data_IF_878906452435
#
_entry.id   IF_878906452435
#
_cell.length_a   1.000
_cell.length_b   1.000
_cell.length_c   1.000
_cell.angle_alpha   90.00
_cell.angle_beta   90.00
_cell.angle_gamma   90.00
#
_symmetry.space_group_name_H-M   'P 1'
#
loop_
_entity.id
_entity.type
_entity.pdbx_description
1 polymer ?
#
# COMPACT_ATOMS: atom_id res chain seq x y z
N UNK A 1 1.33 7.70 -6.12
CA UNK A 1 2.81 7.98 -6.54
C UNK A 1 2.34 9.45 -7.71
N UNK A 2 3.48 10.30 -7.81
CA UNK A 2 3.50 11.86 -8.46
C UNK A 2 2.76 11.15 -9.65
N UNK A 3 3.16 9.78 -10.62
CA UNK A 3 3.02 9.73 -11.97
C UNK A 3 1.49 9.15 -11.92
N UNK A 4 1.28 8.83 -11.28
CA UNK A 4 0.05 7.94 -10.99
C UNK A 4 -0.23 6.82 -9.82
N UNK A 5 -1.49 6.05 -9.65
CA UNK A 5 -1.46 5.20 -8.65
C UNK A 5 -1.97 3.93 -9.13
N UNK A 6 -1.49 2.84 -8.36
CA UNK A 6 -0.94 1.56 -8.74
C UNK A 6 -1.49 0.81 -7.58
N UNK A 7 -1.69 -1.02 -8.01
CA UNK A 7 -2.74 -1.80 -6.90
C UNK A 7 -1.87 -3.06 -6.98
N UNK A 8 -1.23 -3.71 -5.46
CA UNK A 8 -0.83 -4.83 -5.61
C UNK A 8 -1.45 -5.46 -4.77
N UNK A 9 -1.47 -6.75 -5.15
CA UNK A 9 -2.57 -7.88 -4.05
C UNK A 9 -1.13 -8.50 -3.88
N UNK A 10 -1.35 -8.67 -2.06
CA UNK A 10 -0.97 -9.56 -1.36
C UNK A 10 -1.45 -10.63 -1.24
N UNK A 11 -0.44 -11.84 -0.96
CA UNK A 11 -1.75 -13.41 -0.38
C UNK A 11 -0.45 -13.59 1.24
N UNK A 12 -0.09 -13.36 2.37
CA UNK A 12 0.17 -13.57 3.18
C UNK A 12 -0.56 -14.98 4.06
N UNK A 13 0.04 -15.57 4.01
CA UNK A 13 -0.19 -17.02 5.39
C UNK A 13 1.39 -17.04 6.67
N UNK A 14 0.31 -17.30 7.20
CA UNK A 14 0.91 -17.49 8.79
C UNK A 14 0.98 -18.90 8.98
N UNK A 15 2.42 -19.25 9.18
CA UNK A 15 2.98 -20.63 9.83
C UNK A 15 2.60 -21.21 10.80
N UNK A 16 2.49 -22.16 11.58
CA UNK A 16 2.28 -22.43 13.28
C UNK A 16 3.99 -21.61 13.53
N UNK A 17 4.19 -21.25 14.20
CA UNK A 17 5.45 -20.97 15.36
C UNK A 17 6.43 -20.13 14.64
N UNK A 18 6.28 -19.84 13.21
CA UNK A 18 6.94 -18.67 12.40
C UNK A 18 6.60 -17.06 13.11
N UNK A 19 7.40 -16.39 13.34
CA UNK A 19 7.18 -14.76 13.70
C UNK A 19 6.67 -14.24 12.12
N UNK A 20 7.14 -14.66 10.93
CA UNK A 20 6.63 -13.55 9.89
C UNK A 20 6.28 -14.86 9.18
N UNK A 21 5.10 -14.11 7.85
CA UNK A 21 4.09 -14.76 7.25
C UNK A 21 5.04 -15.25 6.19
N UNK A 22 4.68 -16.00 5.63
CA UNK A 22 4.72 -16.20 3.93
C UNK A 22 4.17 -15.46 2.68
N UNK A 23 4.56 -14.66 1.97
CA UNK A 23 4.13 -13.73 1.36
C UNK A 23 4.40 -14.06 -0.21
N UNK A 24 2.81 -14.12 -0.56
CA UNK A 24 2.90 -14.55 -2.32
C UNK A 24 3.19 -13.15 -3.09
N UNK A 25 4.67 -12.51 -4.08
CA UNK A 25 4.15 -11.57 -4.58
C UNK A 25 3.33 -11.56 -5.46
N UNK A 26 2.66 -9.98 -5.75
CA UNK A 26 1.60 -10.00 -6.72
C UNK A 26 2.84 -10.35 -8.22
N UNK A 27 1.62 -10.92 -8.76
CA UNK A 27 2.18 -11.72 -10.70
C UNK A 27 1.96 -10.53 -11.64
N UNK A 28 0.68 -9.87 -11.23
CA UNK A 28 -0.06 -8.69 -11.81
C UNK A 28 -0.35 -7.30 -11.36
N UNK A 29 -0.04 -6.09 -12.13
CA UNK A 29 -0.28 -5.19 -11.53
C UNK A 29 -1.10 -4.15 -12.29
N UNK A 30 -2.05 -3.57 -11.69
CA UNK A 30 -2.81 -2.25 -12.53
C UNK A 30 -2.08 -0.71 -11.94
N UNK A 31 -1.61 -0.04 -12.87
CA UNK A 31 -1.34 1.57 -12.79
C UNK A 31 -2.23 2.33 -13.85
N UNK A 32 -2.91 3.06 -13.07
CA UNK A 32 -3.87 4.50 -13.33
C UNK A 32 -2.97 5.99 -13.44
N UNK A 33 -3.53 5.95 -14.39
CA UNK A 33 -2.86 7.72 -14.68
C UNK A 33 -4.13 8.79 -14.25
N UNK A 34 -3.60 9.84 -14.04
CA UNK A 34 -2.90 10.57 -13.24
C UNK A 34 -2.60 10.30 -11.83
N UNK A 35 -2.03 11.16 -10.81
CA UNK A 35 -1.42 10.79 -9.23
C UNK A 35 -2.36 11.48 -8.99
N UNK A 36 -2.54 10.95 -7.67
CA UNK A 36 -3.54 11.43 -6.59
C UNK A 36 -3.02 13.21 -6.32
N UNK A 37 -2.04 13.57 -6.77
CA UNK A 37 -1.93 15.05 -6.77
C UNK A 37 -2.31 15.78 -7.53
N UNK A 38 -2.91 15.01 -8.47
CA UNK A 38 -3.72 16.36 -9.57
C UNK A 38 -4.86 16.45 -9.01
N UNK A 39 -5.28 16.02 -8.05
CA UNK A 39 -6.80 16.21 -7.25
C UNK A 39 -6.96 17.24 -6.72
N UNK A 40 -5.63 18.35 -6.65
CA UNK A 40 -5.56 19.46 -5.93
C UNK A 40 -6.55 20.22 -6.74
N UNK A 41 -7.70 20.86 -6.02
CA UNK A 41 -8.88 22.07 -6.11
C UNK A 41 -9.86 21.32 -6.70
N UNK A 42 -9.51 20.24 -6.54
CA UNK A 42 -10.80 18.75 -6.83
C UNK A 42 -10.90 18.05 -6.15
N UNK A 43 -10.93 17.81 -4.53
CA UNK A 43 -10.43 17.03 -3.56
C UNK A 43 -11.51 15.95 -3.67
N UNK A 44 -12.45 16.50 -4.13
CA UNK A 44 -14.18 15.77 -3.71
C UNK A 44 -14.07 14.50 -4.76
N UNK A 45 -12.77 14.42 -5.71
CA UNK A 45 -13.47 13.46 -7.20
C UNK A 45 -12.16 12.69 -6.92
N UNK A 46 -11.21 12.58 -6.12
CA UNK A 46 -10.15 11.66 -5.79
C UNK A 46 -10.22 10.62 -5.38
N UNK A 47 -11.30 9.95 -4.48
CA UNK A 47 -11.63 8.83 -4.08
C UNK A 47 -12.08 8.02 -5.41
N UNK A 48 -12.93 8.10 -6.48
CA UNK A 48 -13.65 8.22 -7.36
C UNK A 48 -12.99 7.00 -8.49
N UNK A 49 -11.54 8.03 -9.01
CA UNK A 49 -10.53 7.67 -9.05
C UNK A 49 -9.99 6.04 -8.61
N UNK A 50 -10.08 5.87 -7.21
CA UNK A 50 -9.70 4.24 -7.43
C UNK A 50 -10.57 3.17 -8.09
N UNK A 51 -11.80 3.47 -8.81
CA UNK A 51 -12.50 2.48 -8.92
C UNK A 51 -11.76 1.30 -10.09
N UNK A 52 -10.96 1.66 -10.88
CA UNK A 52 -10.34 0.59 -11.50
C UNK A 52 -9.57 0.07 -10.57
N UNK A 53 -8.68 0.81 -9.85
CA UNK A 53 -7.72 -0.73 -8.91
C UNK A 53 -8.58 -1.18 -8.25
N UNK A 54 -9.96 -0.93 -7.43
CA UNK A 54 -10.68 -1.91 -6.37
C UNK A 54 -11.27 -3.03 -7.19
N UNK A 55 -11.63 -2.62 -8.16
CA UNK A 55 -11.89 -3.69 -9.60
C UNK A 55 -11.21 -4.90 -9.94
N UNK A 56 -9.83 -3.99 -10.13
CA UNK A 56 -8.96 -5.20 -10.24
C UNK A 56 -8.42 -6.03 -9.00
N UNK A 57 -8.11 -5.27 -7.61
CA UNK A 57 -8.29 -6.26 -6.70
C UNK A 57 -9.40 -7.44 -6.29
N UNK A 58 -10.73 -6.88 -6.88
CA UNK A 58 -11.84 -7.77 -6.93
C UNK A 58 -11.79 -8.91 -7.84
N UNK A 59 -10.57 -8.76 -9.34
CA UNK A 59 -10.52 -10.09 -9.79
C UNK A 59 -9.75 -10.88 -9.14
N UNK A 60 -8.71 -10.53 -8.59
CA UNK A 60 -7.81 -11.53 -7.86
C UNK A 60 -8.01 -11.67 -6.43
N UNK A 61 -8.98 -11.38 -5.97
CA UNK A 61 -9.24 -11.80 -4.56
C UNK A 61 -10.54 -12.43 -4.47
N UNK A 62 -10.43 -13.62 -3.88
CA UNK A 62 -12.03 -14.58 -3.83
C UNK A 62 -12.85 -13.99 -2.77
N UNK A 63 -13.82 -13.95 -3.58
CA UNK A 63 -15.12 -13.32 -2.66
C UNK A 63 -15.39 -13.31 -1.07
N UNK A 64 -15.09 -14.50 -0.67
CA UNK A 64 -15.02 -14.83 1.06
C UNK A 64 -14.17 -14.46 1.37
N UNK A 65 -12.87 -13.74 1.12
CA UNK A 65 -11.70 -13.34 1.87
C UNK A 65 -11.86 -11.64 1.50
N UNK A 66 -12.89 -11.10 0.88
CA UNK A 66 -12.82 -9.36 0.53
C UNK A 66 -13.00 -8.86 1.84
N UNK A 67 -13.92 -9.45 2.37
CA UNK A 67 -14.59 -8.76 3.79
C UNK A 67 -13.10 -8.67 4.93
N UNK A 68 -12.16 -9.29 4.62
CA UNK A 68 -11.45 -9.90 5.69
C UNK A 68 -10.26 -8.98 5.07
N UNK A 69 -9.77 -8.75 4.08
CA UNK A 69 -8.80 -8.20 3.59
C UNK A 69 -8.49 -6.58 3.65
N UNK A 70 -7.55 -6.01 4.14
CA UNK A 70 -7.38 -4.25 4.22
C UNK A 70 -6.51 -4.03 3.01
N UNK A 71 -7.41 -2.78 2.89
CA UNK A 71 -6.52 -1.55 2.07
C UNK A 71 -5.75 -1.03 2.41
N UNK A 72 -4.47 -0.80 1.98
CA UNK A 72 -3.47 -0.22 2.32
C UNK A 72 -3.44 1.09 1.32
N UNK A 73 -3.48 2.28 1.36
CA UNK A 73 -3.71 3.48 0.60
C UNK A 73 -2.17 4.94 1.03
N UNK A 74 -0.94 4.33 0.59
CA UNK A 74 -0.19 5.28 0.67
C UNK A 74 -0.16 6.17 -0.47
N UNK A 75 0.15 7.40 0.00
CA UNK A 75 0.51 8.65 -0.77
C UNK A 75 2.13 8.89 -0.78
N UNK A 76 2.81 8.98 -2.18
CA UNK A 76 4.08 9.40 -1.59
C UNK A 76 4.72 10.91 -1.87
N UNK A 77 5.85 11.25 -2.31
CA UNK A 77 6.22 12.90 -2.51
C UNK A 77 5.47 13.51 -3.62
N UNK A 78 4.62 12.99 -4.15
CA UNK A 78 3.10 13.87 -4.97
C UNK A 78 2.08 13.76 -3.99
N UNK A 79 2.08 13.46 -2.77
CA UNK A 79 0.84 13.80 -2.31
C UNK A 79 0.91 15.13 -1.33
N UNK A 80 2.53 14.83 -0.90
CA UNK A 80 3.35 15.54 0.00
C UNK A 80 3.62 17.10 -0.40
N UNK A 81 3.72 17.26 -1.47
CA UNK A 81 4.13 18.28 -2.51
C UNK A 81 2.62 19.26 -2.83
N UNK A 82 1.53 18.71 -2.31
CA UNK A 82 -0.02 19.57 -2.83
C UNK A 82 0.37 20.24 -1.52
N UNK A 83 0.22 20.23 -0.19
CA UNK A 83 0.21 20.57 0.93
C UNK A 83 -0.92 20.14 1.83
N UNK A 84 -0.10 19.75 3.09
CA UNK A 84 -1.35 19.08 4.37
C UNK A 84 -2.97 19.11 4.31
N UNK A 85 -3.17 20.23 3.95
CA UNK A 85 -4.67 20.24 4.07
C UNK A 85 -5.15 19.68 2.99
N UNK A 86 -4.62 19.92 1.48
CA UNK A 86 -5.24 19.25 0.55
C UNK A 86 -4.93 17.87 0.58
N UNK A 87 -3.82 17.33 0.76
CA UNK A 87 -3.85 16.24 0.73
C UNK A 87 -4.61 15.61 2.21
N UNK A 88 -4.93 16.21 2.69
CA UNK A 88 -6.04 15.72 4.07
C UNK A 88 -7.14 15.00 3.71
N UNK A 89 -7.79 16.09 2.96
CA UNK A 89 -9.00 16.55 1.74
C UNK A 89 -9.36 15.46 0.66
N UNK A 90 -7.87 14.72 0.06
CA UNK A 90 -7.63 13.95 -1.03
C UNK A 90 -7.81 12.48 0.00
N UNK A 91 -7.59 12.40 1.04
CA UNK A 91 -7.00 10.82 1.40
C UNK A 91 -8.46 11.11 2.19
N UNK A 92 -9.06 11.90 2.61
CA UNK A 92 -10.69 11.64 2.93
C UNK A 92 -11.80 10.93 1.75
N UNK A 93 -11.40 12.18 0.91
CA UNK A 93 -12.70 11.10 -0.26
C UNK A 93 -12.28 10.04 -0.62
N UNK A 94 -10.76 9.53 -0.38
CA UNK A 94 -10.54 8.33 -0.80
C UNK A 94 -10.99 7.31 0.57
N UNK A 95 -10.82 7.63 1.30
CA UNK A 95 -11.54 6.79 2.42
C UNK A 95 -12.78 6.34 2.42
N UNK A 96 -13.74 7.94 2.02
CA UNK A 96 -15.31 7.64 2.25
C UNK A 96 -15.70 6.82 1.00
N UNK A 97 -15.10 6.99 -0.44
CA UNK A 97 -15.11 6.35 -1.21
C UNK A 97 -14.65 5.00 -1.27
N UNK A 98 -14.17 4.43 -0.89
CA UNK A 98 -13.59 3.46 -0.24
C UNK A 98 -14.36 2.37 0.93
N UNK A 99 -14.92 3.04 1.27
CA UNK A 99 -15.84 2.74 2.57
C UNK A 99 -16.89 2.30 1.97
N UNK A 100 -17.30 2.96 1.33
CA UNK A 100 -18.50 2.64 0.50
C UNK A 100 -18.99 2.19 -0.41
N UNK A 101 -17.63 2.00 -1.52
CA UNK A 101 -17.75 1.31 -2.88
C UNK A 101 -16.82 0.24 -2.96
N UNK A 102 -16.32 -0.57 -1.81
CA UNK A 102 -14.98 -1.39 -2.25
C UNK A 102 -15.89 -2.73 -1.33
N UNK A 103 -15.75 -3.53 -0.97
CA UNK A 103 -16.48 -4.98 -0.57
C UNK A 103 -15.04 -5.26 0.24
N UNK A 104 -13.89 -4.78 0.67
CA UNK A 104 -12.43 -4.90 1.01
C UNK A 104 -12.74 -4.01 2.70
N UNK A 105 -11.57 -4.52 3.86
CA UNK A 105 -11.89 -3.84 4.95
C UNK A 105 -10.91 -2.12 4.88
N UNK A 106 -11.70 -1.69 5.04
CA UNK A 106 -11.31 -0.15 4.85
C UNK A 106 -10.83 0.27 5.98
N UNK A 107 -9.61 0.85 6.74
CA UNK A 107 -9.45 1.62 8.35
C UNK A 107 -8.92 2.48 7.96
N UNK A 108 -8.98 3.52 8.39
CA UNK A 108 -8.31 5.17 8.60
C UNK A 108 -6.91 5.17 8.56
N UNK A 109 -6.41 4.29 9.87
CA UNK A 109 -5.50 4.06 10.17
C UNK A 109 -4.09 4.05 8.75
N UNK A 110 -5.04 2.92 7.87
CA UNK A 110 -4.47 2.49 6.69
C UNK A 110 -4.26 3.30 5.09
N UNK A 111 -4.56 4.62 5.27
CA UNK A 111 -4.70 5.49 4.66
C UNK A 111 -4.04 6.75 4.98
N UNK A 112 -2.67 7.05 4.25
CA UNK A 112 -1.87 8.18 4.49
C UNK A 112 -0.87 8.82 4.20
N UNK A 113 -0.35 9.72 4.19
CA UNK A 113 1.18 9.89 2.97
C UNK A 113 1.99 8.96 4.09
N UNK A 114 2.90 8.58 3.24
CA UNK A 114 4.24 8.26 4.27
C UNK A 114 5.41 9.52 3.80
N UNK A 115 6.28 9.18 4.76
CA UNK A 115 7.78 9.82 4.75
C UNK A 115 8.37 9.10 3.51
N UNK A 116 9.73 10.49 2.68
CA UNK A 116 10.87 9.46 2.88
C UNK A 116 11.45 8.38 3.84
N UNK A 117 11.50 8.71 4.60
CA UNK A 117 11.78 7.25 5.78
C UNK A 117 11.37 6.73 5.75
N UNK A 118 10.06 6.57 5.64
CA UNK A 118 9.36 5.38 5.94
C UNK A 118 9.53 4.14 4.70
N UNK A 119 9.15 5.11 3.16
CA UNK A 119 9.71 4.27 2.03
C UNK A 119 10.90 3.89 2.51
N UNK A 120 12.02 4.12 2.64
CA UNK A 120 13.33 3.54 2.63
C UNK A 120 13.38 2.98 3.76
N UNK A 121 12.55 2.68 5.01
CA UNK A 121 12.71 1.61 6.12
C UNK A 121 11.67 0.83 5.80
N UNK A 122 10.62 0.53 4.58
CA UNK A 122 9.47 -0.55 4.23
C UNK A 122 10.94 -1.05 3.21
N UNK A 123 11.41 -0.17 2.65
CA UNK A 123 11.95 -1.15 0.95
C UNK A 123 13.46 -1.97 2.09
N UNK A 124 14.00 -1.49 2.66
CA UNK A 124 14.84 -2.23 3.79
C UNK A 124 14.13 -3.46 4.31
N UNK A 125 12.73 -3.16 4.61
CA UNK A 125 12.48 -4.49 5.41
C UNK A 125 11.63 -5.69 3.94
N UNK A 126 11.36 -4.77 2.85
CA UNK A 126 11.26 -5.72 1.93
C UNK A 126 12.54 -6.76 1.16
N UNK A 127 13.56 -6.11 0.82
CA UNK A 127 15.09 -6.80 1.09
C UNK A 127 15.29 -7.76 1.50
N UNK A 128 15.50 -7.70 3.42
CA UNK A 128 15.54 -8.00 4.31
C UNK A 128 14.73 -9.64 4.17
N UNK A 129 13.21 -9.23 4.57
CA UNK A 129 12.40 -10.22 3.76
C UNK A 129 13.11 -11.03 2.98
N UNK A 130 12.62 -10.58 1.80
CA UNK A 130 12.99 -11.41 0.29
C UNK A 130 14.55 -12.20 0.28
N UNK A 131 15.53 -11.51 1.27
CA UNK A 131 16.72 -12.82 1.75
C UNK A 131 16.57 -13.41 2.48
N UNK A 132 15.73 -13.36 3.05
CA UNK A 132 15.36 -14.49 4.63
C UNK A 132 16.19 -14.12 5.62
N UNK A 133 16.56 -12.79 5.78
CA UNK A 133 17.42 -12.06 7.11
C UNK A 133 16.45 -11.76 8.06
N UNK A 134 15.33 -11.67 8.11
CA UNK A 134 14.62 -11.29 9.72
C UNK A 134 14.04 -12.46 10.39
N UNK A 135 14.47 -13.25 9.68
CA UNK A 135 14.50 -14.58 10.71
C UNK A 135 15.52 -15.07 11.68
N UNK A 136 14.83 -14.49 12.98
CA UNK A 136 15.54 -14.44 14.07
C UNK A 136 16.72 -14.27 14.62
N UNK A 137 17.45 -13.43 15.18
CA UNK A 137 18.52 -13.22 15.73
C UNK A 137 19.17 -14.32 16.68
N UNK A 138 19.74 -15.04 15.73
CA UNK A 138 20.80 -15.93 16.62
C UNK A 138 21.96 -15.48 16.59
N UNK A 139 23.01 -15.85 17.44
CA UNK A 139 24.60 -15.59 17.42
C UNK A 139 25.49 -16.17 16.34
N UNK A 140 24.67 -16.68 15.44
CA UNK A 140 25.24 -16.91 13.72
C UNK A 140 24.47 -16.28 12.61
N UNK A 141 23.72 -15.49 12.84
CA UNK A 141 22.63 -14.54 11.82
C UNK A 141 23.58 -13.99 10.58
N UNK A 142 23.78 -14.20 9.84
CA UNK A 142 23.99 -13.16 8.51
C UNK A 142 23.97 -11.60 8.88
N UNK A 143 23.30 -10.99 9.77
CA UNK A 143 23.20 -9.33 9.53
C UNK A 143 22.37 -9.45 8.55
N UNK A 144 21.73 -7.72 8.45
CA UNK A 144 20.53 -7.31 7.95
C UNK A 144 21.80 -6.93 6.52
N UNK A 145 20.77 -6.40 5.13
CA UNK A 145 21.36 -5.76 4.18
C UNK A 145 20.97 -4.38 4.09
N UNK A 146 21.95 -3.37 4.02
CA UNK A 146 21.73 -2.28 3.47
C UNK A 146 20.78 -2.10 2.33
N UNK A 147 19.91 -1.20 2.09
CA UNK A 147 19.34 -0.81 1.24
C UNK A 147 19.29 0.66 0.68
N UNK A 148 19.92 1.54 -0.52
CA UNK A 148 19.93 2.26 -1.33
C UNK A 148 19.03 2.42 -2.46
N UNK A 149 17.82 3.65 -2.25
CA UNK A 149 16.59 3.93 -3.38
C UNK A 149 17.57 5.54 -3.71
N UNK A 150 17.51 5.60 -5.05
CA UNK A 150 17.64 7.05 -5.82
C UNK A 150 16.61 7.56 -6.25
#
# INVERSE_FOLDING_TARGET
GSSGSRVHVYKMEWEAGKALPKVTLPDKKLKVKPGLSTFKGKEKEAGAYLEPLVKFAMEHIPENRRASTPIVLSGTAGLRMVGEASAAKILESCFLWLKANSPFKVERSKISVISGSDEGALGWLTINYLMGRLKGMSKESEGTTGGIEL
#
